data_IF_511576420980
#
_entry.id   IF_511576420980
#
_cell.length_a   1.000
_cell.length_b   1.000
_cell.length_c   1.000
_cell.angle_alpha   90.00
_cell.angle_beta   90.00
_cell.angle_gamma   90.00
#
_symmetry.space_group_name_H-M   'P 1'
#
loop_
_entity.id
_entity.type
_entity.pdbx_description
1 polymer ?
#
# COMPACT_ATOMS: atom_id res chain seq x y z
N UNK A 1 4.57 -16.44 -10.41
CA UNK A 1 3.48 -15.01 -11.07
C UNK A 1 3.00 -14.07 -10.27
N UNK A 2 3.48 -12.96 -10.42
CA UNK A 2 3.93 -11.29 -9.22
C UNK A 2 2.45 -11.36 -8.65
N UNK A 3 1.43 -11.06 -9.50
CA UNK A 3 0.26 -10.52 -9.13
C UNK A 3 -0.92 -11.55 -8.21
N UNK A 4 -0.34 -12.60 -8.67
CA UNK A 4 -1.10 -13.48 -7.43
C UNK A 4 -0.67 -13.46 -6.11
N UNK A 5 0.53 -12.73 -5.78
CA UNK A 5 1.32 -12.22 -4.50
C UNK A 5 0.77 -11.24 -3.98
N UNK A 6 -0.11 -10.38 -5.04
CA UNK A 6 -0.20 -8.89 -4.29
C UNK A 6 -1.28 -9.04 -3.52
N UNK A 7 -2.02 -7.66 -3.01
CA UNK A 7 -2.97 -7.56 -2.60
C UNK A 7 -3.66 -6.16 -2.80
N UNK A 8 -4.86 -6.78 -3.64
CA UNK A 8 -5.61 -5.45 -4.86
C UNK A 8 -6.29 -4.75 -3.99
N UNK A 9 -6.41 -3.55 -4.77
CA UNK A 9 -7.08 -2.12 -3.88
C UNK A 9 -8.38 -3.02 -3.75
N UNK A 10 -9.02 -3.95 -4.67
CA UNK A 10 -10.95 -4.60 -4.44
C UNK A 10 -10.19 -5.55 -3.02
N UNK A 11 -9.39 -6.12 -3.22
CA UNK A 11 -9.19 -7.29 -1.58
C UNK A 11 -9.16 -6.13 -0.64
N UNK A 12 -8.52 -5.24 -0.39
CA UNK A 12 -8.15 -4.50 0.80
C UNK A 12 -9.61 -3.62 0.79
N UNK A 13 -10.30 -2.99 0.13
CA UNK A 13 -11.61 -2.76 0.37
C UNK A 13 -12.31 -3.36 1.04
N UNK A 14 -12.44 -4.64 0.58
CA UNK A 14 -13.68 -5.77 1.19
C UNK A 14 -13.32 -5.94 2.80
N UNK A 15 -11.60 -6.13 2.97
CA UNK A 15 -11.04 -6.36 4.02
C UNK A 15 -11.43 -5.01 5.29
N UNK A 16 -11.73 -3.80 4.44
CA UNK A 16 -11.71 -2.94 6.11
C UNK A 16 -13.01 -2.56 5.89
N UNK A 17 -14.12 -2.41 4.77
CA UNK A 17 -15.23 -2.09 5.14
C UNK A 17 -16.07 -2.36 6.15
N UNK A 18 -15.98 -3.43 6.44
CA UNK A 18 -16.68 -3.67 7.96
C UNK A 18 -16.46 -2.94 8.87
N UNK A 19 -14.85 -2.35 9.22
CA UNK A 19 -14.12 -1.86 10.37
C UNK A 19 -13.60 -0.41 10.57
N UNK A 20 -14.22 0.22 9.20
CA UNK A 20 -13.54 1.29 8.87
C UNK A 20 -14.98 2.45 8.60
N UNK A 21 -14.84 3.72 8.72
CA UNK A 21 -15.98 4.61 8.10
C UNK A 21 -15.64 4.64 6.63
N UNK A 22 -16.76 4.86 5.80
CA UNK A 22 -16.38 5.26 4.18
C UNK A 22 -15.72 6.21 4.25
N UNK A 23 -15.16 7.14 5.06
CA UNK A 23 -13.98 8.68 4.37
C UNK A 23 -12.78 7.71 4.76
N UNK A 24 -13.12 6.95 5.57
CA UNK A 24 -11.42 6.36 6.14
C UNK A 24 -11.05 5.69 4.73
N UNK A 25 -12.18 4.80 4.63
CA UNK A 25 -11.88 3.41 3.32
C UNK A 25 -11.36 4.30 2.37
N UNK A 26 -12.04 5.59 1.81
CA UNK A 26 -11.99 6.01 0.83
C UNK A 26 -10.12 6.69 0.89
N UNK A 27 -9.77 7.21 2.31
CA UNK A 27 -8.40 7.68 2.54
C UNK A 27 -7.35 6.50 2.17
N UNK A 28 -7.83 5.44 2.56
CA UNK A 28 -6.65 3.83 2.86
C UNK A 28 -6.61 3.53 1.28
N UNK A 29 -7.75 4.33 0.49
CA UNK A 29 -7.95 3.83 -1.14
C UNK A 29 -6.80 4.74 -1.72
N UNK A 30 -7.01 5.69 -1.85
CA UNK A 30 -6.38 6.75 -1.95
C UNK A 30 -5.08 6.94 -2.23
N UNK A 31 -4.51 6.15 -0.57
CA UNK A 31 -2.75 6.29 -0.15
C UNK A 31 -2.71 5.05 -1.16
N UNK A 32 -3.17 3.91 -1.33
CA UNK A 32 -3.09 2.84 -2.25
C UNK A 32 -2.87 2.98 -3.97
N UNK A 33 -3.73 3.95 -3.77
CA UNK A 33 -3.29 4.18 -5.40
C UNK A 33 -2.44 5.40 -5.80
N UNK A 34 -2.26 5.97 -4.79
CA UNK A 34 -0.69 7.18 -4.69
C UNK A 34 0.18 6.02 -4.55
N UNK A 35 0.35 5.32 -4.06
CA UNK A 35 1.37 4.18 -3.84
C UNK A 35 2.24 3.63 -5.10
N UNK A 36 1.08 2.95 -5.49
CA UNK A 36 0.86 2.40 -6.62
C UNK A 36 1.23 3.17 -8.31
N UNK A 37 0.42 4.35 -7.77
CA UNK A 37 1.38 5.14 -8.82
C UNK A 37 2.62 5.39 -8.95
N UNK A 38 3.55 6.20 -7.84
CA UNK A 38 4.44 6.45 -7.57
C UNK A 38 5.52 5.29 -7.78
N UNK A 39 5.44 4.01 -7.60
CA UNK A 39 6.20 3.04 -7.23
C UNK A 39 6.04 2.03 -8.84
N UNK A 40 5.08 2.65 -9.90
CA UNK A 40 4.89 1.77 -10.87
C UNK A 40 6.05 1.19 -12.18
N UNK A 41 6.91 2.27 -11.72
CA UNK A 41 8.27 1.87 -12.75
C UNK A 41 9.10 0.92 -11.78
N UNK A 42 9.04 0.89 -10.60
CA UNK A 42 10.13 0.44 -9.53
C UNK A 42 10.21 -1.16 -9.61
N UNK A 43 11.40 -1.70 -9.89
CA UNK A 43 11.79 -2.81 -9.48
C UNK A 43 12.80 -3.14 -8.38
N UNK A 44 12.61 -4.25 -7.80
CA UNK A 44 13.31 -4.64 -7.02
C UNK A 44 13.94 -5.33 -7.18
N UNK A 45 15.13 -6.17 -6.58
CA UNK A 45 16.59 -6.89 -6.86
C UNK A 45 16.06 -8.18 -7.52
N UNK A 46 14.67 -8.68 -7.13
CA UNK A 46 14.44 -9.89 -7.37
C UNK A 46 13.52 -9.65 -9.07
N UNK A 47 13.99 -8.37 -9.35
CA UNK A 47 12.43 -7.90 -10.49
C UNK A 47 10.95 -7.97 -10.05
N UNK A 48 10.79 -8.44 -8.90
CA UNK A 48 9.53 -8.00 -8.45
C UNK A 48 9.04 -6.48 -8.82
N UNK A 49 7.86 -6.23 -8.83
CA UNK A 49 7.28 -4.59 -9.07
C UNK A 49 7.48 -4.29 -7.64
N UNK A 50 8.33 -2.85 -7.40
CA UNK A 50 8.21 -2.37 -5.72
C UNK A 50 6.98 -2.25 -5.32
N UNK A 51 6.01 -1.96 -5.64
CA UNK A 51 4.64 -1.49 -5.07
C UNK A 51 3.90 -2.77 -4.79
N UNK A 52 4.40 -4.36 -5.24
CA UNK A 52 4.08 -5.64 -4.49
C UNK A 52 4.34 -5.33 -2.99
N UNK A 53 5.44 -5.23 -2.78
CA UNK A 53 6.30 -4.53 -1.16
C UNK A 53 5.17 -4.27 -0.54
N UNK A 54 4.55 -2.82 -0.88
CA UNK A 54 3.81 -1.76 -0.26
C UNK A 54 2.92 -2.86 0.23
N UNK A 55 2.15 -3.30 -0.96
CA UNK A 55 1.01 -4.11 -0.42
C UNK A 55 0.91 -4.86 0.01
N UNK A 56 2.08 -5.81 0.11
CA UNK A 56 2.25 -6.99 1.20
C UNK A 56 2.11 -6.46 2.32
N UNK A 57 3.05 -5.52 2.69
CA UNK A 57 3.12 -5.17 4.76
C UNK A 57 1.66 -4.56 4.45
N UNK A 58 0.74 -4.36 3.32
CA UNK A 58 -0.72 -3.56 3.84
C UNK A 58 -1.48 -4.79 4.73
N UNK A 59 -1.29 -6.03 3.36
CA UNK A 59 -2.14 -7.14 3.70
C UNK A 59 -1.48 -8.27 4.99
N UNK A 60 -0.45 -7.91 5.39
CA UNK A 60 0.01 -8.83 6.84
C UNK A 60 -0.39 -7.54 7.90
N UNK A 61 -0.77 -6.59 7.69
CA UNK A 61 -1.39 -5.51 8.63
C UNK A 61 -2.38 -6.22 8.89
N UNK A 62 -3.46 -6.28 7.70
CA UNK A 62 -4.83 -6.43 7.99
C UNK A 62 -5.45 -7.34 8.30
N UNK A 63 -4.75 -8.69 7.22
CA UNK A 63 -5.00 -10.06 7.46
C UNK A 63 -4.40 -10.59 8.72
N UNK A 64 -3.18 -10.77 8.99
CA UNK A 64 -2.64 -11.80 9.50
C UNK A 64 -2.39 -10.61 10.80
N UNK A 65 -2.07 -9.56 11.18
CA UNK A 65 -2.58 -8.67 12.62
C UNK A 65 -3.96 -8.45 12.77
N UNK A 66 -4.72 -8.34 12.30
CA UNK A 66 -5.99 -8.29 12.13
C UNK A 66 -5.79 -6.41 12.57
N UNK A 67 -5.02 -5.51 12.21
CA UNK A 67 -5.49 -4.40 12.39
C UNK A 67 -5.95 -3.51 11.50
N UNK A 68 -7.07 -2.79 12.01
CA UNK A 68 -7.70 -2.14 11.38
C UNK A 68 -7.85 -0.21 11.25
N UNK A 69 -6.56 -0.04 11.33
CA UNK A 69 -6.24 1.54 12.12
C UNK A 69 -6.01 2.10 10.64
N UNK A 70 -6.57 3.32 9.69
CA UNK A 70 -6.84 3.61 8.79
C UNK A 70 -5.39 4.90 8.58
N UNK A 71 -4.92 5.00 10.18
CA UNK A 71 -3.37 6.33 9.63
C UNK A 71 -2.51 5.21 10.00
N UNK A 72 -2.41 3.96 10.06
CA UNK A 72 -1.40 3.01 9.82
C UNK A 72 -1.39 2.38 8.84
N UNK A 73 -2.32 1.86 8.35
CA UNK A 73 -2.35 1.83 6.86
C UNK A 73 -1.59 2.85 5.65
N UNK A 74 -2.28 3.66 6.13
CA UNK A 74 -1.77 4.69 5.11
C UNK A 74 -0.42 5.17 4.88
N UNK A 75 0.22 5.31 6.43
CA UNK A 75 1.81 5.10 6.96
C UNK A 75 2.52 3.99 6.35
N UNK A 76 2.01 2.83 6.09
CA UNK A 76 2.56 1.85 5.58
C UNK A 76 2.34 1.72 3.99
N UNK A 77 1.46 2.27 3.49
CA UNK A 77 1.34 2.47 2.25
C UNK A 77 2.26 3.40 1.88
N UNK A 78 2.57 4.80 2.30
CA UNK A 78 3.04 5.80 1.78
C UNK A 78 4.85 6.20 2.64
N UNK A 79 5.18 5.26 3.29
CA UNK A 79 6.61 5.34 3.81
C UNK A 79 7.23 5.51 2.90
N UNK A 80 7.63 4.94 2.44
CA UNK A 80 8.57 5.03 0.94
C UNK A 80 8.46 5.92 0.06
N UNK A 81 7.54 6.27 0.05
CA UNK A 81 7.37 7.84 -0.90
C UNK A 81 7.59 9.03 -0.79
N UNK A 82 7.91 8.86 0.83
CA UNK A 82 8.61 10.11 1.70
C UNK A 82 10.33 10.18 0.51
N UNK A 83 10.75 9.25 1.19
CA UNK A 83 11.86 8.52 0.98
C UNK A 83 12.36 8.68 -0.70
N UNK A 84 11.58 8.77 -1.42
CA UNK A 84 11.93 8.40 -3.07
C UNK A 84 11.86 10.31 -3.30
N UNK A 85 10.80 10.88 -2.33
CA UNK A 85 10.62 12.41 -2.57
C UNK A 85 12.04 12.93 -2.30
N UNK A 86 12.43 12.63 -1.36
CA UNK A 86 13.52 13.46 -0.35
C UNK A 86 14.84 12.64 -1.37
N UNK A 87 15.05 11.63 -1.73
CA UNK A 87 15.87 11.16 -2.85
C UNK A 87 15.98 12.30 -4.09
N UNK A 88 14.79 12.22 -4.85
CA UNK A 88 14.47 13.44 -6.21
C UNK A 88 15.23 14.62 -5.67
N UNK A 89 14.79 14.99 -4.22
CA UNK A 89 14.65 16.46 -3.73
C UNK A 89 16.38 16.73 -3.72
N UNK A 90 17.13 15.69 -3.86
CA UNK A 90 18.54 16.26 -3.16
C UNK A 90 19.62 16.33 -4.62
N UNK A 91 18.80 16.06 -5.53
CA UNK A 91 19.43 16.63 -7.39
C UNK A 91 19.74 17.54 -7.48
#
# INVERSE_FOLDING_TARGET
MYHLSTYSSSELELDITSYMKPLEVHKVLSAYEMAEHVHQFQIRNDNSPYFYHCARVCKIVVKELSIFDPDLLIAALTHDILEDSKDLNHE
#
